data_IF_677446510795
#
_entry.id   IF_677446510795
#
_cell.length_a   1.000
_cell.length_b   1.000
_cell.length_c   1.000
_cell.angle_alpha   90.00
_cell.angle_beta   90.00
_cell.angle_gamma   90.00
#
_symmetry.space_group_name_H-M   'P 1'
#
loop_
_entity.id
_entity.type
_entity.pdbx_description
1 polymer ?
#
# COMPACT_ATOMS: atom_id res chain seq x y z
N UNK A 1 -39.19 4.40 -29.13
CA UNK A 1 -38.15 4.21 -28.45
C UNK A 1 -36.99 2.58 -28.76
N UNK A 2 -36.30 3.50 -28.55
CA UNK A 2 -35.07 2.36 -29.28
C UNK A 2 -34.63 1.45 -27.86
N UNK A 3 -34.18 0.51 -28.69
CA UNK A 3 -34.25 -1.36 -27.75
C UNK A 3 -33.21 -1.16 -27.06
N UNK A 4 -33.29 -0.33 -26.07
CA UNK A 4 -32.26 -0.15 -24.50
C UNK A 4 -32.22 -1.53 -23.90
N UNK A 5 -32.63 -2.90 -24.06
CA UNK A 5 -32.52 -4.37 -23.19
C UNK A 5 -31.63 -5.35 -23.57
N UNK A 6 -30.70 -4.67 -24.26
CA UNK A 6 -29.81 -6.01 -24.88
C UNK A 6 -28.00 -6.26 -24.49
N UNK A 7 -28.06 -4.64 -23.95
CA UNK A 7 -26.75 -4.26 -22.97
C UNK A 7 -26.68 -5.24 -21.78
N UNK A 8 -27.79 -5.19 -21.17
CA UNK A 8 -27.47 -5.46 -19.76
C UNK A 8 -27.27 -6.79 -19.19
N UNK A 9 -28.08 -7.93 -20.16
CA UNK A 9 -28.31 -9.55 -19.94
C UNK A 9 -26.90 -10.04 -20.58
N UNK A 10 -26.37 -9.19 -21.41
CA UNK A 10 -24.87 -9.53 -21.54
C UNK A 10 -23.74 -9.35 -20.99
N UNK A 11 -23.76 -8.32 -20.17
CA UNK A 11 -22.72 -7.84 -19.13
C UNK A 11 -23.10 -8.35 -18.12
N UNK A 12 -24.41 -8.73 -17.62
CA UNK A 12 -24.52 -9.50 -16.17
C UNK A 12 -24.03 -11.18 -16.32
N UNK A 13 -24.31 -11.41 -18.19
CA UNK A 13 -23.48 -13.53 -18.25
C UNK A 13 -22.06 -13.50 -18.14
N UNK A 14 -21.42 -11.87 -18.56
CA UNK A 14 -20.13 -11.98 -18.59
C UNK A 14 -19.51 -11.97 -17.16
N UNK A 15 -19.92 -11.39 -16.06
CA UNK A 15 -20.30 -10.96 -14.90
C UNK A 15 -20.21 -12.13 -13.71
N UNK A 16 -21.06 -13.02 -14.35
CA UNK A 16 -21.58 -14.38 -13.72
C UNK A 16 -20.29 -15.45 -14.02
N UNK A 17 -19.89 -15.13 -15.43
CA UNK A 17 -18.90 -16.48 -15.89
C UNK A 17 -17.29 -16.12 -14.93
N UNK A 18 -17.31 -14.54 -15.02
CA UNK A 18 -15.86 -14.14 -13.94
C UNK A 18 -15.89 -14.89 -12.49
N UNK A 19 -16.92 -14.44 -12.25
CA UNK A 19 -17.64 -14.82 -10.91
C UNK A 19 -17.15 -16.69 -10.43
N UNK A 20 -17.99 -17.19 -10.86
CA UNK A 20 -17.98 -18.65 -11.60
C UNK A 20 -16.02 -19.05 -11.58
N UNK A 21 -15.22 -18.67 -12.32
CA UNK A 21 -14.04 -18.82 -12.17
C UNK A 21 -13.56 -18.47 -11.27
N UNK A 22 -13.89 -16.85 -10.96
CA UNK A 22 -12.65 -17.17 -9.23
C UNK A 22 -13.50 -18.07 -8.02
N UNK A 23 -14.27 -18.26 -8.13
CA UNK A 23 -14.86 -19.63 -7.21
C UNK A 23 -14.48 -20.62 -7.12
N UNK A 24 -13.49 -20.91 -8.19
CA UNK A 24 -12.92 -22.20 -8.79
C UNK A 24 -11.65 -21.79 -8.16
N UNK A 25 -11.39 -21.07 -8.65
CA UNK A 25 -9.61 -20.28 -8.71
C UNK A 25 -9.83 -19.98 -7.24
N UNK A 26 -10.49 -19.73 -6.56
CA UNK A 26 -10.39 -19.62 -4.65
C UNK A 26 -9.13 -20.05 -4.57
N UNK A 27 -7.74 -20.14 -4.51
CA UNK A 27 -6.49 -20.84 -4.06
C UNK A 27 -6.63 -20.20 -2.57
N UNK A 28 -6.77 -20.96 -1.56
CA UNK A 28 -6.69 -20.44 -0.28
C UNK A 28 -6.50 -19.45 0.03
N UNK A 29 -7.04 -18.93 0.99
CA UNK A 29 -6.38 -17.34 1.85
C UNK A 29 -5.00 -17.63 1.80
N UNK A 30 -3.88 -16.65 0.35
CA UNK A 30 -2.69 -16.47 0.80
C UNK A 30 -2.01 -16.17 2.73
N UNK A 31 -1.62 -17.36 2.72
CA UNK A 31 -0.93 -17.67 3.86
C UNK A 31 0.10 -16.16 4.03
N UNK A 32 0.09 -15.11 4.22
CA UNK A 32 1.39 -14.43 4.11
C UNK A 32 2.16 -14.74 5.23
N UNK A 33 3.50 -14.63 5.32
CA UNK A 33 4.25 -15.11 6.56
C UNK A 33 3.98 -13.76 7.36
N UNK A 34 4.32 -14.15 8.38
CA UNK A 34 4.81 -12.87 9.15
C UNK A 34 5.94 -12.07 8.44
N UNK A 35 5.70 -10.39 8.48
CA UNK A 35 6.79 -9.88 7.69
C UNK A 35 8.57 -9.92 8.85
N UNK A 36 9.67 -10.25 9.09
CA UNK A 36 10.59 -10.45 9.41
C UNK A 36 10.35 -8.65 10.40
N UNK A 37 10.52 -8.59 11.67
CA UNK A 37 10.64 -7.98 12.53
C UNK A 37 11.97 -7.13 12.08
N UNK A 38 11.74 -5.81 11.01
CA UNK A 38 12.35 -5.42 10.34
C UNK A 38 12.77 -4.22 11.54
N UNK A 39 14.18 -4.05 12.27
CA UNK A 39 13.98 -2.84 12.93
C UNK A 39 14.07 -1.80 12.22
N UNK A 40 12.48 -1.34 12.31
CA UNK A 40 12.13 0.94 11.72
C UNK A 40 12.69 1.43 12.67
N UNK A 41 14.02 1.30 12.35
CA UNK A 41 14.87 2.62 13.05
C UNK A 41 15.01 3.83 11.72
N UNK A 42 15.27 5.17 11.85
CA UNK A 42 15.66 6.15 11.68
C UNK A 42 16.66 5.78 10.07
N UNK A 43 15.87 6.02 8.79
CA UNK A 43 16.93 6.02 7.79
C UNK A 43 18.19 6.44 8.37
N UNK A 44 18.93 6.04 7.71
CA UNK A 44 20.36 6.23 8.43
C UNK A 44 21.14 6.65 7.08
N UNK A 45 20.31 6.89 5.87
CA UNK A 45 20.71 7.12 4.95
C UNK A 45 19.88 7.68 3.79
N UNK A 46 20.42 8.96 3.23
CA UNK A 46 19.72 9.63 2.66
C UNK A 46 19.05 8.95 0.72
N UNK A 47 18.06 8.97 0.60
CA UNK A 47 18.03 8.27 -1.27
C UNK A 47 18.99 8.76 -2.03
N UNK A 48 19.57 10.26 -1.55
CA UNK A 48 20.77 10.27 -2.49
C UNK A 48 21.72 9.51 -2.75
N UNK A 49 21.89 8.49 -1.53
CA UNK A 49 23.46 7.80 -0.93
C UNK A 49 23.96 8.98 -0.31
N UNK A 50 23.89 9.78 0.23
CA UNK A 50 24.66 10.68 0.91
C UNK A 50 24.32 10.29 2.69
N UNK A 51 25.18 10.83 3.22
CA UNK A 51 25.33 10.72 5.18
C UNK A 51 23.86 11.72 5.23
N UNK A 52 23.44 11.29 6.16
CA UNK A 52 22.33 12.07 6.82
C UNK A 52 22.61 13.09 7.68
N UNK A 53 22.21 14.47 8.01
CA UNK A 53 22.46 15.77 8.68
C UNK A 53 22.03 15.95 9.93
N UNK A 54 22.90 15.75 11.05
CA UNK A 54 21.77 15.57 12.38
C UNK A 54 22.06 17.75 12.00
N UNK A 55 21.01 17.85 12.73
CA UNK A 55 20.51 19.31 13.36
C UNK A 55 19.92 19.37 14.77
N UNK A 56 20.10 20.35 15.18
CA UNK A 56 18.91 20.78 16.05
C UNK A 56 17.94 22.03 16.02
N UNK A 57 17.06 21.49 16.50
CA UNK A 57 15.51 22.47 16.41
C UNK A 57 15.65 22.78 17.91
N UNK A 58 15.00 24.55 17.39
CA UNK A 58 14.97 25.01 19.00
C UNK A 58 13.24 25.31 19.04
N UNK A 59 12.87 24.48 19.92
CA UNK A 59 11.22 24.86 20.31
C UNK A 59 11.39 26.04 21.73
N UNK A 60 10.27 27.30 21.08
CA UNK A 60 9.89 28.08 22.70
C UNK A 60 10.05 27.39 24.10
N UNK A 61 9.40 26.15 24.04
CA UNK A 61 9.23 25.10 24.94
C UNK A 61 10.60 24.50 25.29
N UNK A 62 11.77 24.95 25.90
CA UNK A 62 13.19 24.36 25.62
C UNK A 62 13.01 23.07 26.12
N UNK A 63 13.42 22.00 24.83
CA UNK A 63 13.31 21.04 24.57
C UNK A 63 14.86 21.08 23.90
N UNK A 64 15.62 20.66 23.86
CA UNK A 64 16.85 20.88 22.52
C UNK A 64 16.35 19.41 21.93
N UNK A 65 15.38 19.50 20.66
CA UNK A 65 15.33 17.91 19.77
C UNK A 65 16.50 17.80 18.98
N UNK A 66 17.21 16.59 18.68
CA UNK A 66 18.05 15.96 17.56
C UNK A 66 16.76 16.06 15.92
N UNK A 67 17.16 16.72 15.35
CA UNK A 67 16.76 16.36 14.18
C UNK A 67 17.37 15.82 13.17
N UNK A 68 16.73 14.62 12.47
CA UNK A 68 17.47 13.87 11.49
C UNK A 68 17.39 14.62 10.02
N UNK A 69 18.16 15.00 9.37
CA UNK A 69 17.85 15.80 7.56
C UNK A 69 18.09 14.80 6.79
N UNK A 70 17.36 14.42 6.26
CA UNK A 70 17.51 13.30 5.07
C UNK A 70 17.37 14.04 3.72
#
# INVERSE_FOLDING_TARGET
GEIAGSGYSSTEELIRRDQAELSINYVAPAQYTPQPEVEFGFPQTCYCGGEPLLATSYTKKRSRKKILHM
#
